data_IF_304721443138
#
_entry.id   IF_304721443138
#
_cell.length_a   1.000
_cell.length_b   1.000
_cell.length_c   1.000
_cell.angle_alpha   90.00
_cell.angle_beta   90.00
_cell.angle_gamma   90.00
#
_symmetry.space_group_name_H-M   'P 1'
#
loop_
_entity.id
_entity.type
_entity.pdbx_description
1 polymer ?
#
# COMPACT_ATOMS: atom_id res chain seq x y z
N UNK A 1 -4.13 -30.57 -17.97
CA UNK A 1 -5.18 -29.56 -17.64
C UNK A 1 -5.04 -28.24 -18.24
N UNK A 2 -6.25 -27.65 -18.71
CA UNK A 2 -5.97 -26.81 -19.61
C UNK A 2 -6.15 -25.32 -18.97
N UNK A 3 -5.16 -24.95 -18.31
CA UNK A 3 -5.26 -23.25 -17.65
C UNK A 3 -5.99 -22.16 -18.20
N UNK A 4 -7.34 -22.24 -17.84
CA UNK A 4 -8.36 -20.93 -18.70
C UNK A 4 -7.16 -20.15 -18.11
N UNK A 5 -6.55 -19.01 -18.30
CA UNK A 5 -6.06 -17.94 -18.13
C UNK A 5 -6.87 -16.27 -18.82
N UNK A 6 -7.50 -16.11 -18.03
CA UNK A 6 -8.70 -14.57 -18.03
C UNK A 6 -7.69 -13.51 -18.43
N UNK A 7 -7.08 -13.22 -19.62
CA UNK A 7 -6.33 -12.10 -20.11
C UNK A 7 -6.98 -10.79 -19.91
N UNK A 8 -8.31 -10.83 -18.71
CA UNK A 8 -8.68 -8.92 -19.13
C UNK A 8 -7.84 -8.25 -18.11
N UNK A 9 -7.48 -7.39 -19.12
CA UNK A 9 -7.12 -5.90 -18.28
C UNK A 9 -6.35 -5.79 -17.62
N UNK A 10 -5.82 -6.29 -16.61
CA UNK A 10 -4.17 -6.43 -15.92
C UNK A 10 -3.14 -5.52 -16.33
N UNK A 11 -2.18 -4.73 -16.29
CA UNK A 11 -1.08 -4.20 -16.48
C UNK A 11 0.15 -5.35 -15.87
N UNK A 12 0.76 -5.30 -16.84
CA UNK A 12 2.27 -6.82 -17.24
C UNK A 12 3.01 -5.64 -16.48
N UNK A 13 2.63 -5.42 -15.13
CA UNK A 13 3.90 -4.37 -14.48
C UNK A 13 5.18 -5.05 -14.09
N UNK A 14 6.57 -4.67 -14.13
CA UNK A 14 7.41 -5.77 -13.88
C UNK A 14 7.56 -5.98 -12.68
N UNK A 15 8.05 -6.79 -11.57
CA UNK A 15 7.97 -7.35 -10.21
C UNK A 15 8.97 -5.98 -9.34
N UNK A 16 9.97 -6.13 -10.08
CA UNK A 16 10.98 -5.24 -9.27
C UNK A 16 10.48 -3.47 -9.36
N UNK A 17 9.36 -3.12 -10.52
CA UNK A 17 8.92 -2.15 -10.50
C UNK A 17 7.84 -2.15 -9.37
N UNK A 18 7.13 -3.31 -9.32
CA UNK A 18 6.11 -3.25 -8.21
C UNK A 18 6.59 -3.36 -6.94
N UNK A 19 7.86 -3.58 -6.56
CA UNK A 19 8.43 -3.73 -5.05
C UNK A 19 8.23 -2.09 -5.00
N UNK A 20 8.80 -1.69 -5.85
CA UNK A 20 9.57 -0.38 -5.66
C UNK A 20 8.82 0.59 -5.59
N UNK A 21 7.46 0.31 -6.81
CA UNK A 21 6.16 1.20 -6.56
C UNK A 21 5.61 1.39 -4.85
N UNK A 22 5.24 -0.03 -4.31
CA UNK A 22 4.98 -0.37 -3.36
C UNK A 22 5.46 0.19 -2.28
N UNK A 23 6.63 0.12 -2.22
CA UNK A 23 7.58 0.46 -1.48
C UNK A 23 7.82 2.21 -1.17
N UNK A 24 7.65 2.95 -2.25
CA UNK A 24 7.93 4.26 -2.75
C UNK A 24 6.53 4.50 -1.88
N UNK A 25 4.98 4.18 -2.79
CA UNK A 25 4.00 4.48 -2.32
C UNK A 25 3.55 4.63 -0.12
N UNK A 26 4.16 3.40 -0.48
CA UNK A 26 3.71 3.49 1.81
C UNK A 26 4.89 4.31 2.21
N UNK A 27 6.20 4.35 1.82
CA UNK A 27 6.93 5.70 2.58
C UNK A 27 6.88 6.87 2.55
N UNK A 28 6.27 7.35 1.14
CA UNK A 28 6.05 8.75 0.38
C UNK A 28 4.69 9.36 1.06
N UNK A 29 4.03 8.66 1.40
CA UNK A 29 2.81 9.04 2.14
C UNK A 29 2.85 9.55 3.50
N UNK A 30 3.35 8.98 4.53
CA UNK A 30 3.76 9.11 6.00
C UNK A 30 4.85 10.29 5.31
N UNK A 31 5.71 10.72 4.75
CA UNK A 31 6.77 11.77 4.71
C UNK A 31 6.13 12.87 3.58
N UNK A 32 4.80 12.84 3.16
CA UNK A 32 4.51 13.56 2.67
C UNK A 32 3.68 14.71 3.88
N UNK A 33 2.89 13.62 4.75
CA UNK A 33 2.05 14.02 6.03
C UNK A 33 2.81 14.80 6.99
N UNK A 34 4.10 14.28 7.15
CA UNK A 34 4.83 14.89 8.24
C UNK A 34 5.15 15.85 7.87
N UNK A 35 5.71 16.13 6.14
CA UNK A 35 6.52 17.03 5.58
C UNK A 35 5.24 18.73 5.69
N UNK A 36 3.79 18.28 5.79
CA UNK A 36 2.77 19.04 6.01
C UNK A 36 2.51 19.74 7.17
N UNK A 37 3.01 18.37 7.98
CA UNK A 37 2.58 19.07 9.74
C UNK A 37 3.62 19.57 10.15
N UNK A 38 4.93 19.69 9.71
CA UNK A 38 6.60 20.66 9.82
C UNK A 38 6.64 21.47 9.14
N UNK A 39 5.80 21.63 8.15
CA UNK A 39 5.78 22.82 7.02
C UNK A 39 5.07 23.70 7.29
N UNK A 40 4.36 24.16 8.48
CA UNK A 40 3.12 25.06 8.76
C UNK A 40 3.07 26.60 8.57
N UNK A 41 4.59 27.19 8.11
CA UNK A 41 4.38 28.46 7.66
C UNK A 41 5.20 28.88 6.36
N UNK A 42 5.84 27.37 5.17
CA UNK A 42 6.62 27.47 4.40
C UNK A 42 5.79 26.99 2.95
N UNK A 43 5.07 28.10 2.18
CA UNK A 43 4.72 27.70 1.09
C UNK A 43 5.55 26.27 0.39
N UNK A 44 6.57 26.93 0.09
CA UNK A 44 7.54 25.66 -0.99
C UNK A 44 7.34 24.31 -0.09
N UNK A 45 7.42 24.11 1.53
CA UNK A 45 7.63 23.09 2.10
C UNK A 45 5.93 22.26 1.93
N UNK A 46 4.95 23.07 2.11
CA UNK A 46 3.50 22.71 2.07
C UNK A 46 3.69 22.15 0.51
N UNK A 47 4.11 22.57 -0.42
CA UNK A 47 3.73 21.72 -1.96
C UNK A 47 4.69 20.82 -2.00
N UNK A 48 5.56 20.58 -1.56
CA UNK A 48 6.55 19.35 -1.49
C UNK A 48 5.71 18.08 -0.62
N UNK A 49 5.22 18.69 0.17
CA UNK A 49 4.24 17.56 1.11
C UNK A 49 3.12 17.12 0.61
N UNK A 50 2.12 18.16 -0.36
CA UNK A 50 1.62 17.53 -1.47
C UNK A 50 1.67 16.43 -2.58
N UNK A 51 2.30 16.86 -2.82
CA UNK A 51 3.85 16.72 -4.19
C UNK A 51 3.73 15.19 -3.98
N UNK A 52 4.55 14.91 -2.55
CA UNK A 52 4.62 13.32 -2.37
C UNK A 52 3.36 12.78 -1.95
N UNK A 53 2.71 13.10 -1.31
CA UNK A 53 1.01 12.41 -1.16
C UNK A 53 0.42 12.32 -2.47
N UNK A 54 0.26 13.05 -3.79
CA UNK A 54 0.04 12.50 -5.04
C UNK A 54 1.08 11.62 -5.87
N UNK A 55 2.29 11.59 -5.18
CA UNK A 55 3.20 10.88 -5.99
C UNK A 55 2.59 9.11 -5.18
N UNK A 56 2.78 9.21 -3.84
CA UNK A 56 2.12 7.95 -3.25
C UNK A 56 0.79 7.57 -3.90
N UNK A 57 0.28 8.64 -4.32
CA UNK A 57 -1.34 7.83 -4.81
C UNK A 57 -1.16 7.67 -6.35
N UNK A 58 -0.53 7.99 -7.19
CA UNK A 58 0.53 7.63 -8.50
C UNK A 58 0.66 6.51 -8.56
N UNK A 59 1.90 6.13 -7.14
CA UNK A 59 2.08 4.61 -7.46
C UNK A 59 1.58 3.53 -7.17
N UNK A 60 -0.05 3.74 -6.04
CA UNK A 60 -0.99 3.02 -5.16
C UNK A 60 -2.00 3.05 -6.78
N UNK A 61 -2.09 3.86 -7.50
CA UNK A 61 -2.83 3.61 -8.72
C UNK A 61 -2.35 2.48 -9.75
N UNK A 62 -1.20 2.60 -9.74
CA UNK A 62 -0.83 1.99 -11.45
C UNK A 62 -0.55 0.84 -10.62
N UNK A 63 -0.32 -0.16 -9.04
CA UNK A 63 -0.39 -0.85 -8.33
C UNK A 63 -1.46 -1.14 -8.76
N UNK A 64 -2.96 -0.86 -8.43
CA UNK A 64 -3.90 -1.34 -8.57
C UNK A 64 -4.37 -2.06 -9.61
N UNK A 65 -4.01 -1.48 -11.00
CA UNK A 65 -4.11 -1.81 -12.34
C UNK A 65 -3.13 -3.28 -12.48
N UNK A 66 -2.70 -3.59 -11.74
CA UNK A 66 -1.29 -4.38 -11.64
C UNK A 66 -1.99 -6.07 -11.86
N UNK A 67 -1.31 -6.71 -12.62
CA UNK A 67 -1.59 -8.28 -12.53
C UNK A 67 -1.32 -8.93 -11.10
N UNK A 68 -0.60 -8.48 -10.02
CA UNK A 68 -0.21 -8.98 -8.89
C UNK A 68 -1.61 -7.99 -8.32
N UNK A 69 -2.36 -7.33 -8.37
CA UNK A 69 -3.42 -6.84 -7.55
C UNK A 69 -4.56 -7.72 -7.94
N UNK A 70 -4.84 -8.14 -9.16
CA UNK A 70 -6.16 -9.26 -9.37
C UNK A 70 -5.50 -10.40 -8.52
N UNK A 71 -4.33 -10.78 -8.42
CA UNK A 71 -4.32 -11.80 -7.38
C UNK A 71 -4.90 -11.64 -6.26
N UNK A 72 -4.63 -10.77 -5.37
CA UNK A 72 -4.89 -10.34 -4.48
C UNK A 72 -6.62 -9.95 -4.16
N UNK A 73 -7.22 -9.27 -5.45
CA UNK A 73 -8.24 -8.77 -5.40
C UNK A 73 -9.19 -9.37 -5.85
N UNK A 74 -9.23 -10.04 -6.89
CA UNK A 74 -10.38 -11.43 -7.75
C UNK A 74 -11.00 -12.39 -6.76
N UNK A 75 -11.89 -12.67 -7.64
CA UNK A 75 -12.58 -13.93 -6.95
C UNK A 75 -11.77 -14.70 -6.95
N UNK A 76 -11.70 -16.01 -5.95
CA UNK A 76 -11.44 -16.93 -5.74
C UNK A 76 -11.50 -18.25 -6.71
N UNK A 77 -12.79 -18.08 -7.47
CA UNK A 77 -13.06 -19.01 -8.37
C UNK A 77 -12.82 -18.48 -10.20
N UNK A 78 -11.64 -17.42 -9.98
CA UNK A 78 -11.27 -17.23 -11.42
C UNK A 78 -9.57 -17.42 -11.22
N UNK A 79 -9.11 -17.72 -9.78
CA UNK A 79 -7.75 -17.76 -9.52
C UNK A 79 -7.26 -19.33 -10.32
N UNK A 80 -6.46 -19.54 -10.34
CA UNK A 80 -5.57 -21.21 -10.59
C UNK A 80 -4.99 -21.48 -9.01
N UNK A 81 -4.77 -22.97 -8.89
CA UNK A 81 -4.54 -23.12 -7.47
C UNK A 81 -3.30 -22.55 -6.74
N UNK A 82 -2.46 -22.34 -7.72
CA UNK A 82 -1.12 -21.62 -7.68
C UNK A 82 -0.85 -20.12 -7.15
N UNK A 83 -2.00 -19.47 -7.88
CA UNK A 83 -2.37 -18.22 -7.57
C UNK A 83 -3.56 -17.79 -6.00
N UNK A 84 -4.01 -19.01 -5.82
CA UNK A 84 -4.98 -19.14 -4.56
C UNK A 84 -4.14 -19.16 -3.58
N UNK A 85 -2.81 -20.03 -3.38
CA UNK A 85 -1.93 -20.25 -2.66
C UNK A 85 -1.69 -19.08 -2.15
N UNK A 86 -0.70 -18.85 -3.07
CA UNK A 86 -0.26 -17.45 -3.42
C UNK A 86 -0.84 -16.25 -2.87
N UNK A 87 -2.26 -15.62 -3.10
CA UNK A 87 -2.75 -15.09 -2.63
C UNK A 87 -3.31 -15.38 -0.78
N UNK A 88 -3.76 -16.58 -0.17
CA UNK A 88 -3.54 -16.95 1.03
C UNK A 88 -2.82 -16.14 1.95
N UNK A 89 -1.46 -17.06 1.62
CA UNK A 89 0.03 -16.58 2.12
C UNK A 89 0.10 -14.90 2.09
N UNK A 90 -0.12 -14.39 1.22
CA UNK A 90 -0.14 -13.10 0.88
C UNK A 90 -0.84 -12.42 1.77
N UNK A 91 -2.07 -12.46 1.83
CA UNK A 91 -3.31 -11.71 2.64
C UNK A 91 -2.74 -11.87 4.46
N UNK A 92 -3.17 -13.25 4.40
CA UNK A 92 -2.25 -13.71 5.82
C UNK A 92 -1.11 -12.82 6.34
N UNK A 93 0.20 -12.50 5.69
CA UNK A 93 0.98 -11.76 6.54
C UNK A 93 0.78 -10.47 5.88
N UNK A 94 0.01 -10.12 5.00
CA UNK A 94 -0.11 -8.93 4.73
C UNK A 94 -1.07 -8.19 6.07
N UNK A 95 -2.27 -9.03 5.98
CA UNK A 95 -3.02 -9.41 7.75
C UNK A 95 -2.79 -8.81 8.97
N UNK A 96 -1.33 -9.53 9.65
CA UNK A 96 -0.40 -9.42 10.09
C UNK A 96 0.32 -8.38 10.37
N UNK A 97 1.14 -8.07 9.25
CA UNK A 97 1.02 -6.54 8.96
C UNK A 97 0.67 -5.45 9.78
N UNK A 98 -0.16 -5.42 8.65
CA UNK A 98 -1.18 -4.23 9.08
C UNK A 98 -1.66 -3.95 10.33
N UNK A 99 -2.18 -5.33 11.35
CA UNK A 99 -2.53 -5.48 12.42
C UNK A 99 -1.48 -5.14 13.48
N UNK A 100 -0.46 -5.49 13.42
CA UNK A 100 0.74 -4.71 13.93
C UNK A 100 1.32 -3.22 13.84
N UNK A 101 1.15 -2.46 12.66
CA UNK A 101 0.90 -0.88 12.65
C UNK A 101 -0.39 -0.60 13.10
N UNK A 102 -1.27 -1.18 13.37
CA UNK A 102 -2.38 -0.86 14.01
C UNK A 102 -2.57 -0.88 15.53
N UNK A 103 -1.21 -1.91 16.20
CA UNK A 103 -1.08 -1.99 17.22
C UNK A 103 -0.15 -0.98 18.09
N UNK A 104 0.46 -0.78 16.53
CA UNK A 104 1.75 0.10 17.01
C UNK A 104 1.33 1.71 16.83
N UNK A 105 0.35 1.81 16.15
CA UNK A 105 -0.69 3.34 16.12
C UNK A 105 -1.37 3.16 17.22
N UNK A 106 -1.78 2.40 17.80
CA UNK A 106 -2.83 2.51 19.38
C UNK A 106 -2.13 2.59 20.47
N UNK A 107 -0.42 1.98 20.54
CA UNK A 107 0.33 2.38 21.35
C UNK A 107 1.02 3.84 21.30
N UNK A 108 1.15 4.18 19.91
CA UNK A 108 1.54 5.52 20.13
C UNK A 108 0.99 6.40 20.32
N UNK A 109 -0.84 6.19 20.19
CA UNK A 109 -1.51 7.53 20.19
C UNK A 109 -2.02 7.46 21.96
N UNK A 110 -1.78 6.14 22.63
CA UNK A 110 -1.68 6.02 24.11
C UNK A 110 -0.56 6.52 24.80
N UNK A 111 0.66 7.05 24.19
CA UNK A 111 1.70 7.36 25.06
C UNK A 111 1.16 8.70 24.59
N UNK A 112 0.92 9.28 23.31
CA UNK A 112 0.96 10.54 23.02
C UNK A 112 -0.03 11.45 23.33
N UNK A 113 -1.22 11.18 24.01
CA UNK A 113 -2.50 12.08 24.40
C UNK A 113 -1.42 12.01 25.99
N UNK A 114 -0.89 11.41 26.85
CA UNK A 114 -0.22 11.58 27.47
C UNK A 114 1.28 12.87 27.84
N UNK A 115 1.68 12.25 27.26
CA UNK A 115 3.19 12.97 26.87
C UNK A 115 3.18 14.32 26.01
N UNK A 116 2.46 14.79 25.61
CA UNK A 116 1.73 15.48 24.35
C UNK A 116 2.54 15.28 22.99
N UNK A 117 2.67 14.21 22.64
CA UNK A 117 2.86 13.36 20.95
C UNK A 117 1.84 14.14 20.26
N UNK A 118 2.42 13.98 18.80
CA UNK A 118 1.51 14.70 17.47
C UNK A 118 0.23 13.65 17.74
N UNK A 119 -1.08 14.02 17.73
CA UNK A 119 -2.49 13.48 17.79
C UNK A 119 -3.53 14.01 16.91
N UNK A 120 -4.23 13.47 16.02
CA UNK A 120 -4.95 14.63 15.30
C UNK A 120 -5.99 15.19 16.49
N UNK A 121 -6.00 16.29 15.78
CA UNK A 121 -7.35 16.98 16.42
C UNK A 121 -8.06 17.85 15.74
N UNK A 122 -8.02 17.67 14.41
CA UNK A 122 -9.14 18.48 13.41
C UNK A 122 -9.74 17.71 12.27
N UNK A 123 -10.50 17.83 11.58
CA UNK A 123 -11.06 17.06 10.52
C UNK A 123 -10.06 16.93 9.16
N UNK A 124 -9.11 18.10 8.94
CA UNK A 124 -8.30 17.56 8.04
C UNK A 124 -7.22 16.41 8.41
N UNK A 125 -6.22 16.62 9.95
CA UNK A 125 -5.57 15.58 10.14
C UNK A 125 -6.08 13.54 10.10
N UNK A 126 -7.51 14.13 10.59
CA UNK A 126 -8.19 13.23 10.46
C UNK A 126 -8.37 12.26 9.30
N UNK A 127 -8.47 13.38 7.99
CA UNK A 127 -8.98 12.83 7.19
C UNK A 127 -7.72 12.16 6.35
N UNK A 128 -6.36 12.92 6.65
CA UNK A 128 -4.93 12.42 6.50
C UNK A 128 -5.27 11.08 6.89
N UNK A 129 -5.10 10.64 8.02
CA UNK A 129 -4.97 9.67 8.51
C UNK A 129 -5.74 8.34 8.10
N UNK A 130 -7.31 8.77 8.05
CA UNK A 130 -7.84 7.72 7.24
C UNK A 130 -7.04 7.32 5.64
N UNK A 131 -6.85 8.46 4.63
CA UNK A 131 -6.04 7.99 3.24
C UNK A 131 -5.38 7.45 3.66
N UNK A 132 -4.48 7.49 4.52
CA UNK A 132 -2.92 6.76 4.77
C UNK A 132 -3.02 5.52 5.47
N UNK A 133 -4.74 4.93 6.13
CA UNK A 133 -4.83 4.05 6.12
C UNK A 133 -5.28 3.02 4.98
N UNK A 134 -6.24 3.72 4.67
CA UNK A 134 -6.56 2.90 3.44
C UNK A 134 -5.91 2.62 2.19
N UNK A 135 -4.60 3.58 2.07
CA UNK A 135 -3.37 3.18 1.12
C UNK A 135 -2.70 2.26 1.12
N UNK A 136 -2.63 1.99 2.85
CA UNK A 136 -1.86 0.68 3.21
C UNK A 136 -2.45 -0.41 3.58
N UNK A 137 -3.57 -0.45 3.38
CA UNK A 137 -4.21 -1.68 3.57
C UNK A 137 -4.98 -1.81 1.97
N UNK A 138 -4.82 -1.14 0.73
CA UNK A 138 -4.34 -1.40 -0.65
C UNK A 138 -3.06 -1.50 -0.72
N UNK A 139 -2.18 -1.16 -0.26
CA UNK A 139 -0.78 -0.97 -1.23
C UNK A 139 0.05 -3.13 -0.44
N UNK A 140 -0.38 -3.08 0.76
CA UNK A 140 0.18 -4.09 1.20
C UNK A 140 0.74 -5.42 0.87
N UNK A 141 -0.95 -5.48 0.57
CA UNK A 141 -1.16 -7.07 -0.14
C UNK A 141 -0.32 -7.31 -1.12
N UNK A 142 -0.36 -6.02 -2.42
CA UNK A 142 0.49 -5.84 -3.63
C UNK A 142 1.85 -5.94 -2.79
N UNK A 143 2.74 -5.61 -2.39
CA UNK A 143 4.05 -4.89 -1.85
C UNK A 143 4.38 -6.66 -1.23
N UNK A 144 3.95 -7.43 -0.10
CA UNK A 144 3.90 -8.66 0.21
C UNK A 144 3.97 -9.99 -0.93
N UNK A 145 3.17 -9.78 -1.63
CA UNK A 145 2.75 -10.51 -2.96
C UNK A 145 4.21 -10.75 -3.53
N UNK A 146 4.53 -9.13 -4.29
CA UNK A 146 5.64 -8.43 -4.80
C UNK A 146 7.00 -9.49 -4.51
N UNK A 147 7.01 -9.38 -3.01
CA UNK A 147 8.24 -10.09 -2.46
C UNK A 147 8.25 -11.32 -2.60
N UNK A 148 7.19 -12.06 -2.91
CA UNK A 148 7.17 -13.52 -2.77
C UNK A 148 7.26 -14.55 -3.80
N UNK A 149 6.70 -13.53 -5.32
CA UNK A 149 6.64 -13.92 -6.92
C UNK A 149 8.21 -13.55 -6.79
N UNK A 150 9.11 -14.61 -7.63
CA UNK A 150 9.97 -14.50 -8.33
C UNK A 150 10.21 -13.62 -9.78
N UNK A 151 11.20 -13.15 -10.52
CA UNK A 151 10.91 -12.39 -11.77
C UNK A 151 10.59 -13.59 -12.83
N UNK A 152 10.96 -14.78 -12.85
CA UNK A 152 10.44 -15.58 -13.69
C UNK A 152 8.80 -15.95 -14.01
N UNK A 153 8.65 -15.53 -12.59
CA UNK A 153 7.36 -15.42 -12.66
C UNK A 153 6.33 -14.49 -13.76
N UNK A 154 7.14 -13.28 -14.18
CA UNK A 154 6.65 -12.87 -15.20
C UNK A 154 6.72 -13.28 -16.64
N UNK A 155 8.01 -14.68 -17.04
CA UNK A 155 8.47 -15.39 -18.38
C UNK A 155 7.33 -16.12 -18.34
N UNK A 156 6.57 -16.41 -17.60
CA UNK A 156 5.83 -17.69 -17.74
C UNK A 156 4.17 -17.43 -17.71
N UNK A 157 4.05 -15.58 -17.87
CA UNK A 157 2.56 -15.14 -18.31
C UNK A 157 2.33 -14.68 -19.22
#
# INVERSE_FOLDING_TARGET
>A
MLFYRSKAGASNLPVGAARALSLFALAAYPAGALMLDLSKKSLPASLGGYALILAALICAAALVKSSLQRIVAEQPSKLDEYELQLRSRAMNLAYGGFTALALVAVIYAAIASDHGGWVPVNYDQFNGLFWGVFLYAVVIPVAVLSWMVDESFETER
#
